data_IF_451824153864
#
_entry.id   IF_451824153864
#
_cell.length_a   1.000
_cell.length_b   1.000
_cell.length_c   1.000
_cell.angle_alpha   90.00
_cell.angle_beta   90.00
_cell.angle_gamma   90.00
#
_symmetry.space_group_name_H-M   'P 1'
#
loop_
_entity.id
_entity.type
_entity.pdbx_description
1 polymer ?
#
# COMPACT_ATOMS: atom_id res chain seq x y z
N UNK A 1 -22.35 9.79 10.15
CA UNK A 1 -22.81 10.36 8.74
C UNK A 1 -23.16 11.73 9.23
N UNK A 2 -22.99 12.90 8.49
CA UNK A 2 -23.39 14.11 8.56
C UNK A 2 -24.65 14.52 7.65
N UNK A 3 -25.65 15.10 8.04
CA UNK A 3 -26.57 15.78 7.11
C UNK A 3 -26.17 16.56 5.49
N UNK A 4 -24.98 16.47 5.74
CA UNK A 4 -24.54 17.20 4.16
C UNK A 4 -23.88 16.14 3.74
N UNK A 5 -22.90 14.95 4.64
CA UNK A 5 -22.81 13.58 3.68
C UNK A 5 -23.66 12.75 3.17
N UNK A 6 -25.16 13.01 3.58
CA UNK A 6 -25.97 12.05 3.03
C UNK A 6 -26.68 12.86 1.89
N UNK A 7 -26.76 14.19 1.67
CA UNK A 7 -26.65 14.88 0.87
C UNK A 7 -26.00 14.83 -0.49
N UNK A 8 -25.23 15.01 -0.12
CA UNK A 8 -23.72 14.27 -0.71
C UNK A 8 -23.94 13.49 -1.82
N UNK A 9 -24.08 12.30 -0.78
CA UNK A 9 -24.29 10.95 -1.62
C UNK A 9 -25.71 10.47 -2.57
N UNK A 10 -26.61 11.52 -2.37
CA UNK A 10 -27.67 11.38 -2.98
C UNK A 10 -27.77 11.88 -4.30
N UNK A 11 -26.93 13.41 -3.82
CA UNK A 11 -26.41 14.22 -5.07
C UNK A 11 -25.75 13.75 -6.39
N UNK A 12 -25.05 12.74 -5.82
CA UNK A 12 -23.92 12.38 -6.84
C UNK A 12 -24.49 10.98 -7.17
N UNK A 13 -25.13 10.40 -8.24
CA UNK A 13 -25.79 9.23 -8.28
C UNK A 13 -24.41 8.43 -9.24
N UNK A 14 -24.26 8.65 -10.08
CA UNK A 14 -22.55 7.93 -10.62
C UNK A 14 -21.94 7.32 -9.54
N UNK A 15 -21.68 8.11 -8.60
CA UNK A 15 -20.74 7.29 -7.27
C UNK A 15 -21.53 6.81 -6.20
N UNK A 16 -22.70 7.20 -6.20
CA UNK A 16 -23.76 6.37 -5.29
C UNK A 16 -24.37 4.74 -5.74
N UNK A 17 -24.35 5.11 -7.37
CA UNK A 17 -24.85 3.97 -7.95
C UNK A 17 -23.89 2.97 -7.99
N UNK A 18 -22.58 3.22 -7.75
CA UNK A 18 -20.75 2.43 -8.22
C UNK A 18 -21.04 1.79 -7.18
N UNK A 19 -20.99 2.70 -5.82
CA UNK A 19 -20.79 2.25 -4.65
C UNK A 19 -21.53 1.12 -3.94
N UNK A 20 -23.22 1.13 -4.21
CA UNK A 20 -23.87 0.05 -4.12
C UNK A 20 -23.51 -1.43 -4.68
N UNK A 21 -23.26 -0.75 -6.39
CA UNK A 21 -23.35 -2.04 -7.03
C UNK A 21 -21.95 -2.73 -7.41
N UNK A 22 -21.27 -2.19 -6.88
CA UNK A 22 -19.65 -2.17 -7.60
C UNK A 22 -19.75 -3.28 -6.70
N UNK A 23 -18.69 -4.44 -7.25
CA UNK A 23 -17.89 -5.62 -6.75
C UNK A 23 -16.92 -4.69 -5.58
N UNK A 24 -17.15 -6.16 -4.30
CA UNK A 24 -16.56 -5.73 -2.98
C UNK A 24 -14.74 -5.46 -3.68
N UNK A 25 -14.09 -5.27 -3.44
CA UNK A 25 -12.92 -4.81 -3.56
C UNK A 25 -11.96 -6.16 -2.71
N UNK A 26 -11.03 -6.32 -3.88
CA UNK A 26 -10.67 -7.64 -3.79
C UNK A 26 -9.02 -7.38 -4.01
N UNK A 27 -8.08 -7.69 -3.21
CA UNK A 27 -6.52 -7.83 -3.07
C UNK A 27 -6.25 -9.25 -4.22
N UNK A 28 -6.33 -9.01 -5.28
CA UNK A 28 -6.33 -10.64 -6.32
C UNK A 28 -4.95 -11.51 -5.84
N UNK A 29 -3.59 -11.33 -5.04
CA UNK A 29 -2.66 -11.78 -4.51
C UNK A 29 -3.26 -12.39 -3.06
N UNK A 30 -4.07 -11.80 -2.41
CA UNK A 30 -4.75 -12.25 -1.43
C UNK A 30 -5.69 -13.00 -1.29
N UNK A 31 -7.03 -12.78 -1.71
CA UNK A 31 -7.95 -13.30 -2.39
C UNK A 31 -8.10 -14.91 -1.98
N UNK A 32 -6.77 -15.90 -2.09
CA UNK A 32 -6.83 -17.21 -1.78
C UNK A 32 -6.36 -17.39 -0.15
N UNK A 33 -5.56 -16.14 0.22
CA UNK A 33 -5.08 -16.10 1.66
C UNK A 33 -6.61 -16.08 3.13
N UNK A 34 -7.35 -15.89 2.16
CA UNK A 34 -8.14 -15.30 3.07
C UNK A 34 -9.64 -16.65 3.15
N UNK A 35 -9.76 -17.47 4.44
CA UNK A 35 -10.64 -18.14 4.79
C UNK A 35 -12.21 -17.72 4.35
N UNK A 36 -13.28 -18.37 3.90
CA UNK A 36 -14.42 -17.65 3.82
C UNK A 36 -15.34 -18.02 5.11
N UNK A 37 -15.15 -16.77 5.77
CA UNK A 37 -15.58 -16.67 6.97
C UNK A 37 -15.74 -15.68 7.74
N UNK A 38 -15.69 -14.62 8.36
CA UNK A 38 -15.61 -13.37 8.88
C UNK A 38 -14.39 -12.30 8.84
N UNK A 39 -14.77 -11.10 9.09
CA UNK A 39 -13.49 -10.06 8.76
C UNK A 39 -12.41 -9.99 7.55
N UNK A 40 -13.06 -10.30 6.33
CA UNK A 40 -11.96 -9.84 5.58
C UNK A 40 -11.02 -8.64 5.87
N UNK A 41 -11.27 -7.46 6.74
CA UNK A 41 -10.39 -6.42 6.88
C UNK A 41 -9.09 -7.23 7.80
N UNK A 42 -9.56 -7.69 8.35
CA UNK A 42 -8.65 -7.90 9.74
C UNK A 42 -7.52 -9.23 9.16
N UNK A 43 -7.56 -9.93 7.88
CA UNK A 43 -6.66 -10.79 7.26
C UNK A 43 -6.38 -10.63 7.06
N UNK A 44 -6.53 -9.03 6.12
CA UNK A 44 -5.59 -8.49 4.91
C UNK A 44 -4.83 -7.55 5.68
N UNK A 45 -5.25 -7.04 6.81
CA UNK A 45 -4.54 -6.09 7.26
C UNK A 45 -3.43 -6.97 8.22
N UNK A 46 -3.84 -8.46 8.54
CA UNK A 46 -2.83 -8.96 9.65
C UNK A 46 -1.72 -9.45 8.61
N UNK A 47 -1.99 -9.77 7.37
CA UNK A 47 -1.12 -10.48 5.83
C UNK A 47 -0.42 -9.26 5.32
N UNK A 48 -0.84 -8.48 5.33
CA UNK A 48 0.01 -6.98 5.26
C UNK A 48 1.31 -6.21 6.21
N UNK A 49 0.79 -6.62 7.68
CA UNK A 49 1.33 -6.30 8.64
C UNK A 49 2.38 -7.40 9.12
N UNK A 50 2.03 -8.88 8.39
CA UNK A 50 3.27 -9.82 8.49
C UNK A 50 4.69 -9.75 7.26
N UNK A 51 4.11 -9.19 6.32
CA UNK A 51 4.83 -8.74 5.16
C UNK A 51 5.80 -7.51 5.30
N UNK A 52 5.24 -6.60 6.65
CA UNK A 52 6.09 -6.05 7.12
C UNK A 52 7.23 -6.36 7.77
N UNK A 53 9.17 -6.37 7.37
CA UNK A 53 10.16 -7.10 7.83
C UNK A 53 10.64 -6.03 8.82
N UNK A 54 11.14 -6.15 9.66
CA UNK A 54 12.22 -5.13 10.56
C UNK A 54 13.42 -5.01 10.29
N UNK A 55 13.87 -5.41 9.17
CA UNK A 55 15.13 -5.43 8.65
C UNK A 55 15.61 -4.34 8.86
N UNK A 56 16.93 -3.75 8.58
CA UNK A 56 17.88 -3.09 8.61
C UNK A 56 17.35 -2.21 7.23
N UNK A 57 17.29 -0.84 7.16
CA UNK A 57 16.38 -0.03 6.05
C UNK A 57 17.40 0.09 4.67
N UNK A 58 19.27 -0.15 5.30
CA UNK A 58 19.97 -0.03 3.96
C UNK A 58 20.30 -1.27 3.61
N UNK A 59 20.55 -2.56 4.03
CA UNK A 59 20.46 -4.13 3.15
C UNK A 59 19.16 -4.23 2.35
N UNK A 60 17.62 -3.70 2.70
CA UNK A 60 16.65 -3.74 2.02
C UNK A 60 16.47 -2.78 0.86
N UNK A 61 17.38 -1.88 0.91
CA UNK A 61 17.69 -1.08 -0.13
C UNK A 61 18.37 -1.92 -1.10
N UNK A 62 19.36 -2.13 -0.80
CA UNK A 62 20.42 -3.12 -1.48
C UNK A 62 19.48 -4.42 -2.74
N UNK A 63 19.11 -5.21 -1.89
CA UNK A 63 17.94 -6.35 -2.36
C UNK A 63 17.31 -5.34 -3.11
N UNK A 64 16.37 -4.25 -2.89
CA UNK A 64 15.85 -3.98 -3.96
C UNK A 64 16.08 -3.34 -5.32
N UNK A 65 17.20 -2.92 -5.39
CA UNK A 65 17.78 -2.39 -5.92
C UNK A 65 18.49 -3.45 -6.78
N UNK A 66 19.04 -4.23 -6.39
CA UNK A 66 19.89 -5.58 -7.05
C UNK A 66 18.52 -6.60 -7.80
N UNK A 67 16.96 -6.58 -7.24
CA UNK A 67 16.33 -7.76 -8.09
C UNK A 67 15.70 -6.37 -8.98
N UNK A 68 15.15 -5.44 -8.75
CA UNK A 68 14.54 -4.26 -9.19
C UNK A 68 15.34 -4.01 -11.54
N UNK A 69 16.72 -4.01 -10.70
CA UNK A 69 17.41 -3.92 -12.25
C UNK A 69 16.98 -2.26 -13.09
N UNK A 70 16.74 -2.00 -12.87
CA UNK A 70 16.06 -0.70 -13.69
C UNK A 70 15.82 0.59 -12.34
N UNK A 71 15.95 2.09 -13.00
CA UNK A 71 15.98 3.11 -12.53
C UNK A 71 15.10 2.94 -11.31
N UNK A 72 15.66 2.96 -9.71
CA UNK A 72 15.03 3.13 -8.53
C UNK A 72 14.99 4.50 -7.79
N UNK A 73 13.98 4.63 -7.17
CA UNK A 73 13.87 5.75 -6.79
C UNK A 73 13.63 5.73 -5.24
N UNK A 74 14.11 6.37 -4.38
CA UNK A 74 14.14 5.95 -2.70
C UNK A 74 13.63 7.12 -2.19
N UNK A 75 12.28 6.87 -1.55
CA UNK A 75 11.20 7.93 -1.09
C UNK A 75 11.62 7.89 0.57
N UNK A 76 11.46 8.76 1.47
CA UNK A 76 11.63 9.05 2.43
C UNK A 76 12.81 9.13 2.80
N UNK A 77 13.92 9.42 2.18
CA UNK A 77 15.24 10.36 2.90
C UNK A 77 15.26 11.32 3.97
N UNK A 78 15.14 11.69 5.38
CA UNK A 78 14.83 12.66 5.76
C UNK A 78 16.37 12.88 6.47
N UNK A 79 17.32 12.43 6.31
CA UNK A 79 18.85 12.90 6.97
C UNK A 79 20.16 13.46 6.12
N UNK A 80 20.88 13.54 6.26
CA UNK A 80 21.74 13.59 5.50
C UNK A 80 22.54 12.42 5.53
N UNK A 81 22.80 11.95 6.44
CA UNK A 81 23.44 10.18 6.61
C UNK A 81 22.74 9.95 5.38
N UNK A 82 21.52 9.48 5.58
CA UNK A 82 20.83 8.38 4.71
C UNK A 82 20.95 8.95 2.97
N UNK A 83 20.85 10.27 2.60
CA UNK A 83 20.98 11.06 1.32
C UNK A 83 22.75 10.03 1.22
N UNK A 84 23.42 10.23 2.16
CA UNK A 84 24.81 9.98 1.35
C UNK A 84 24.93 8.03 1.21
N UNK A 85 24.21 7.50 2.46
CA UNK A 85 24.22 6.01 1.75
C UNK A 85 23.03 6.12 0.49
N UNK A 86 22.17 6.71 0.35
CA UNK A 86 21.87 6.59 -0.71
C UNK A 86 22.19 6.22 -2.14
N UNK A 87 23.11 7.56 -2.14
CA UNK A 87 24.27 7.65 -3.12
C UNK A 87 25.16 6.51 -3.52
N UNK A 88 25.81 5.79 -2.54
CA UNK A 88 26.43 4.71 -2.60
C UNK A 88 25.42 3.83 -3.49
N UNK A 89 24.09 3.15 -3.31
CA UNK A 89 23.59 2.80 -4.04
C UNK A 89 23.16 2.79 -5.50
N UNK A 90 23.33 4.07 -5.84
CA UNK A 90 23.22 4.65 -7.50
C UNK A 90 21.42 4.93 -7.08
N UNK A 91 20.71 5.27 -6.56
CA UNK A 91 19.54 5.24 -6.33
C UNK A 91 18.96 6.93 -6.56
N UNK A 92 18.01 6.88 -7.31
CA UNK A 92 17.39 7.95 -7.38
C UNK A 92 16.86 8.93 -5.68
N UNK A 93 16.64 9.88 -5.58
CA UNK A 93 15.92 10.35 -4.99
C UNK A 93 14.25 11.31 -4.93
#
# INVERSE_FOLDING_TARGET
>A
MTLGSLLSFILHPDWSLNFLFREKFKLANIVHMTEKGSSIDRSVIGYINEQFDPFNELERCEYCVKKWKKPFALKGVMSVEDAKKAMILDVQL
#
